data_IF_021340634947
#
_entry.id   IF_021340634947
#
_cell.length_a   1.000
_cell.length_b   1.000
_cell.length_c   1.000
_cell.angle_alpha   90.00
_cell.angle_beta   90.00
_cell.angle_gamma   90.00
#
_symmetry.space_group_name_H-M   'P 1'
#
loop_
_entity.id
_entity.type
_entity.pdbx_description
1 polymer ?
#
# COMPACT_ATOMS: atom_id res chain seq x y z
N UNK A 1 -30.92 -8.54 2.09
CA UNK A 1 -29.72 -9.01 2.61
C UNK A 1 -29.15 -7.69 3.34
N UNK A 2 -29.06 -7.92 4.52
CA UNK A 2 -28.43 -6.86 5.90
C UNK A 2 -26.84 -6.93 5.56
N UNK A 3 -26.06 -5.94 4.84
CA UNK A 3 -24.67 -6.18 5.61
C UNK A 3 -24.14 -6.61 6.06
N UNK A 4 -23.60 -7.83 6.32
CA UNK A 4 -23.00 -8.66 7.55
C UNK A 4 -21.27 -7.45 7.35
N UNK A 5 -21.26 -7.39 9.33
CA UNK A 5 -20.06 -6.95 8.99
C UNK A 5 -18.59 -7.40 8.47
N UNK A 6 -18.68 -8.47 7.97
CA UNK A 6 -17.79 -9.43 7.47
C UNK A 6 -17.57 -8.98 5.65
N UNK A 7 -18.75 -8.80 5.13
CA UNK A 7 -19.29 -7.86 4.21
C UNK A 7 -18.29 -6.45 3.32
N UNK A 8 -18.33 -5.77 4.75
CA UNK A 8 -18.10 -4.56 4.75
C UNK A 8 -16.71 -4.48 4.79
N UNK A 9 -15.85 -5.47 5.61
CA UNK A 9 -14.38 -5.52 5.78
C UNK A 9 -13.51 -6.18 4.26
N UNK A 10 -14.58 -7.10 4.04
CA UNK A 10 -14.22 -7.88 1.93
C UNK A 10 -14.52 -6.52 1.44
N UNK A 11 -15.23 -5.76 1.32
CA UNK A 11 -15.54 -4.44 0.26
C UNK A 11 -14.10 -3.14 1.06
N UNK A 12 -13.63 -3.04 1.85
CA UNK A 12 -12.74 -2.09 2.55
C UNK A 12 -11.42 -2.89 2.08
N UNK A 13 -11.02 -4.15 2.38
CA UNK A 13 -9.91 -4.93 1.70
C UNK A 13 -9.32 -4.69 0.35
N UNK A 14 -11.25 -5.05 -0.70
CA UNK A 14 -10.89 -4.67 -1.92
C UNK A 14 -10.84 -2.92 -2.53
N UNK A 15 -11.37 -2.04 -1.72
CA UNK A 15 -10.80 -0.70 -1.84
C UNK A 15 -9.19 0.02 -1.17
N UNK A 16 -8.66 -1.25 -0.48
CA UNK A 16 -6.92 -0.78 -0.12
C UNK A 16 -6.41 -1.35 -1.09
N UNK A 17 -6.69 -3.07 -1.51
CA UNK A 17 -5.60 -3.46 -3.01
C UNK A 17 -5.80 -2.26 -3.93
N UNK A 18 -7.47 -2.04 -4.44
CA UNK A 18 -7.33 -1.22 -5.61
C UNK A 18 -6.62 0.22 -5.39
N UNK A 19 -6.28 0.78 -4.11
CA UNK A 19 -5.55 1.81 -4.28
C UNK A 19 -4.19 1.76 -4.03
N UNK A 20 -3.59 0.63 -3.55
CA UNK A 20 -2.55 -0.38 -4.03
C UNK A 20 -1.90 -0.23 -5.53
N UNK A 21 -2.96 -0.65 -6.07
CA UNK A 21 -2.55 -0.55 -7.85
C UNK A 21 -2.13 0.50 -8.32
N UNK A 22 -3.50 1.86 -7.93
CA UNK A 22 -2.83 2.76 -8.10
C UNK A 22 -1.25 2.92 -8.35
N UNK A 23 -1.38 3.16 -6.67
CA UNK A 23 -0.16 3.78 -5.97
C UNK A 23 1.34 2.93 -6.74
N UNK A 24 0.85 1.16 -7.04
CA UNK A 24 1.80 0.68 -8.33
C UNK A 24 1.94 0.91 -9.57
N UNK A 25 1.03 1.70 -9.96
CA UNK A 25 1.02 2.30 -11.72
C UNK A 25 2.40 3.46 -11.48
N UNK A 26 1.98 4.31 -10.49
CA UNK A 26 2.21 5.62 -10.30
C UNK A 26 4.00 5.58 -9.88
N UNK A 27 4.09 4.26 -9.23
CA UNK A 27 5.81 4.04 -9.18
C UNK A 27 6.10 3.83 -10.25
N UNK A 28 5.48 2.35 -11.04
CA UNK A 28 6.26 2.09 -12.57
C UNK A 28 6.27 3.74 -13.65
N UNK A 29 5.40 4.51 -13.43
CA UNK A 29 5.66 5.91 -14.09
C UNK A 29 7.17 6.94 -13.88
N UNK A 30 6.73 6.61 -12.58
CA UNK A 30 8.18 7.45 -11.99
C UNK A 30 9.40 6.64 -12.25
N UNK A 31 9.70 5.54 -11.95
CA UNK A 31 10.82 4.52 -12.62
C UNK A 31 10.97 4.82 -14.08
N UNK A 32 10.28 5.00 -14.68
CA UNK A 32 10.44 5.17 -16.70
C UNK A 32 10.91 6.63 -16.56
N UNK A 33 10.52 7.57 -15.97
CA UNK A 33 10.94 9.19 -15.71
C UNK A 33 12.58 9.12 -15.17
N UNK A 34 12.69 8.46 -14.24
CA UNK A 34 14.00 8.30 -13.32
C UNK A 34 14.80 6.91 -14.78
N UNK A 35 14.58 6.50 -15.21
CA UNK A 35 15.44 5.57 -16.21
C UNK A 35 15.74 6.10 -17.58
N UNK A 36 14.57 7.29 -17.60
CA UNK A 36 14.85 8.05 -18.84
C UNK A 36 16.04 9.13 -18.64
N UNK A 37 15.52 9.74 -17.30
CA UNK A 37 16.91 10.93 -16.33
C UNK A 37 18.53 10.27 -17.03
N UNK A 38 18.21 8.44 -16.15
CA UNK A 38 19.80 8.24 -16.43
C UNK A 38 20.20 8.10 -18.42
N UNK A 39 19.83 7.47 -18.69
CA UNK A 39 19.89 7.31 -20.29
C UNK A 39 20.32 8.41 -20.42
N UNK A 40 19.50 9.64 -20.64
CA UNK A 40 19.70 10.88 -20.85
C UNK A 40 21.38 11.17 -20.51
N UNK A 41 21.12 11.10 -19.05
CA UNK A 41 22.83 11.38 -18.60
C UNK A 41 23.85 10.85 -19.07
N UNK A 42 23.57 9.34 -19.36
CA UNK A 42 24.53 8.63 -20.21
C UNK A 42 24.77 8.78 -21.57
N UNK A 43 24.00 9.44 -22.55
CA UNK A 43 24.26 9.87 -23.60
C UNK A 43 24.80 10.90 -23.21
N UNK A 44 24.65 11.97 -22.77
CA UNK A 44 25.62 12.96 -22.44
C UNK A 44 27.60 13.31 -22.15
N UNK A 45 27.64 11.65 -21.71
CA UNK A 45 28.96 11.63 -21.57
C UNK A 45 29.49 11.13 -22.45
N UNK A 46 28.59 10.17 -23.36
CA UNK A 46 28.97 9.03 -24.45
C UNK A 46 29.68 10.64 -25.60
N UNK A 47 28.69 11.56 -25.54
CA UNK A 47 29.12 13.00 -26.21
C UNK A 47 29.91 13.73 -26.09
N UNK A 48 30.25 13.85 -24.65
CA UNK A 48 31.33 14.74 -24.45
C UNK A 48 32.90 14.24 -24.50
N UNK A 49 32.85 12.27 -24.37
CA UNK A 49 33.97 12.33 -24.46
C UNK A 49 34.37 11.63 -25.82
N UNK A 50 33.27 11.74 -26.92
CA UNK A 50 33.71 11.80 -28.72
C UNK A 50 33.90 13.22 -28.95
N UNK A 51 33.59 14.10 -28.08
CA UNK A 51 33.89 15.48 -28.98
C UNK A 51 35.32 15.91 -28.40
N UNK A 52 35.78 15.09 -27.14
CA UNK A 52 36.80 15.54 -26.73
C UNK A 52 38.42 14.85 -27.58
N UNK A 53 37.35 13.83 -28.14
CA UNK A 53 38.70 12.34 -29.17
C UNK A 53 39.10 13.19 -30.61
N UNK A 54 37.69 14.41 -30.94
CA UNK A 54 38.05 14.91 -32.07
C UNK A 54 37.54 16.24 -32.71
N UNK A 55 38.51 17.22 -31.84
CA UNK A 55 37.81 18.60 -31.29
C UNK A 55 37.97 19.37 -32.48
N UNK A 56 38.36 19.32 -33.31
CA UNK A 56 38.47 20.06 -34.85
C UNK A 56 37.42 20.60 -35.64
N UNK A 57 36.43 19.28 -35.33
CA UNK A 57 35.07 19.75 -35.89
C UNK A 57 33.75 19.10 -34.93
N UNK A 58 33.88 19.09 -34.05
CA UNK A 58 33.12 18.37 -33.51
C UNK A 58 32.70 19.15 -32.38
N UNK A 59 33.35 20.08 -31.80
CA UNK A 59 33.30 21.04 -30.23
C UNK A 59 31.86 21.64 -30.96
N UNK A 60 31.89 22.35 -31.43
CA UNK A 60 30.64 23.33 -32.11
C UNK A 60 29.29 22.74 -32.05
N UNK A 61 28.93 21.57 -32.65
CA UNK A 61 28.03 20.43 -32.50
C UNK A 61 27.44 19.55 -31.33
N UNK A 62 28.36 19.73 -30.53
CA UNK A 62 28.50 19.15 -28.66
C UNK A 62 28.04 20.49 -28.16
N UNK A 63 28.55 21.49 -28.20
CA UNK A 63 27.71 22.66 -27.65
C UNK A 63 26.26 22.75 -27.58
N UNK A 64 25.55 22.59 -29.20
CA UNK A 64 24.41 22.71 -29.10
C UNK A 64 23.42 21.44 -29.02
N UNK A 65 24.00 20.47 -28.72
CA UNK A 65 23.70 19.32 -28.18
C UNK A 65 23.65 19.36 -26.86
N UNK A 66 24.52 19.44 -25.59
CA UNK A 66 24.27 20.10 -24.74
C UNK A 66 22.93 20.53 -23.91
N UNK A 67 23.24 21.95 -24.54
CA UNK A 67 22.03 22.35 -24.64
C UNK A 67 21.06 22.13 -24.55
N UNK A 68 20.84 21.64 -25.59
CA UNK A 68 19.34 20.59 -25.46
C UNK A 68 19.20 19.95 -24.71
N UNK A 69 20.55 18.97 -24.32
CA UNK A 69 20.19 17.45 -23.61
C UNK A 69 20.01 18.40 -21.92
N UNK A 70 20.31 19.50 -21.63
CA UNK A 70 20.06 20.18 -20.08
C UNK A 70 18.73 20.75 -19.65
N UNK A 71 18.59 21.15 -21.45
CA UNK A 71 16.69 21.35 -21.13
C UNK A 71 16.01 20.27 -21.08
N UNK A 72 15.99 19.61 -21.84
CA UNK A 72 15.38 18.08 -21.66
C UNK A 72 15.66 17.72 -20.13
N UNK A 73 16.54 17.39 -19.47
CA UNK A 73 16.93 17.37 -18.00
C UNK A 73 16.27 17.47 -17.13
N UNK A 74 15.97 19.14 -17.42
CA UNK A 74 15.19 19.85 -16.49
C UNK A 74 13.84 19.51 -16.71
N UNK A 75 13.41 19.57 -17.99
CA UNK A 75 11.80 18.84 -17.96
C UNK A 75 11.64 17.79 -17.26
N UNK A 76 13.03 16.54 -17.43
CA UNK A 76 12.25 15.53 -17.21
C UNK A 76 12.45 15.47 -15.07
N UNK A 77 13.32 16.39 -14.40
CA UNK A 77 13.59 16.46 -13.07
C UNK A 77 12.44 16.87 -12.86
N UNK A 78 11.51 18.18 -13.45
CA UNK A 78 10.42 18.44 -12.77
C UNK A 78 8.89 17.57 -13.04
N UNK A 79 9.45 16.88 -13.87
CA UNK A 79 8.31 15.42 -14.16
C UNK A 79 8.30 14.23 -13.18
N UNK A 80 9.56 14.35 -12.70
CA UNK A 80 9.49 13.44 -11.34
C UNK A 80 9.59 13.83 -10.30
N UNK A 81 10.07 14.96 -9.83
CA UNK A 81 9.04 15.90 -8.83
C UNK A 81 7.86 15.81 -8.45
N UNK A 82 7.16 16.40 -9.73
CA UNK A 82 5.54 16.00 -9.68
C UNK A 82 4.53 14.86 -9.56
N UNK A 83 5.98 13.87 -10.46
CA UNK A 83 5.23 12.47 -10.22
C UNK A 83 5.59 12.08 -8.51
N UNK A 84 6.37 12.60 -8.14
CA UNK A 84 6.65 11.98 -6.24
C UNK A 84 5.69 12.82 -5.32
N UNK A 85 5.06 14.25 -5.99
CA UNK A 85 3.72 14.10 -5.07
C UNK A 85 2.96 13.66 -5.53
N UNK A 86 2.48 12.98 -6.45
CA UNK A 86 1.00 12.40 -6.72
C UNK A 86 1.15 10.57 -5.96
N UNK A 87 2.41 10.65 -6.32
CA UNK A 87 3.13 9.06 -5.35
C UNK A 87 3.12 9.24 -4.07
N UNK A 88 3.00 10.61 -3.50
CA UNK A 88 2.99 10.55 -1.77
C UNK A 88 1.41 10.93 -1.23
N UNK A 89 0.83 11.71 -2.19
CA UNK A 89 -0.68 11.64 -2.33
C UNK A 89 -1.41 9.91 -2.52
N UNK A 90 -1.29 9.57 -3.54
CA UNK A 90 -1.57 8.12 -3.19
C UNK A 90 -1.15 7.31 -2.35
N UNK A 91 -0.18 7.27 -1.50
CA UNK A 91 0.20 6.68 -0.39
C UNK A 91 -0.23 6.75 1.11
N UNK A 92 -1.12 8.17 0.75
CA UNK A 92 -1.86 8.58 2.00
C UNK A 92 -2.97 8.13 1.57
N UNK A 93 -3.54 8.12 0.72
CA UNK A 93 -4.73 7.81 0.01
C UNK A 93 -5.02 5.89 0.70
N UNK A 94 -3.75 5.51 0.47
CA UNK A 94 -3.71 3.67 0.66
C UNK A 94 -3.69 3.85 2.74
N UNK A 95 -2.99 4.72 3.05
CA UNK A 95 -2.77 5.01 4.29
C UNK A 95 -4.73 5.11 4.98
N UNK A 96 -5.16 5.93 4.53
CA UNK A 96 -6.50 6.30 4.81
C UNK A 96 -6.91 4.93 5.01
N UNK A 97 -7.47 4.25 3.57
CA UNK A 97 -8.25 3.36 3.26
C UNK A 97 -7.62 2.20 4.25
N UNK A 98 -6.50 1.94 4.56
CA UNK A 98 -6.04 0.62 5.32
C UNK A 98 -6.67 1.24 6.96
N UNK A 99 -6.35 2.52 7.67
CA UNK A 99 -7.15 2.64 8.45
C UNK A 99 -8.84 2.61 8.65
N UNK A 100 -9.35 2.59 7.91
CA UNK A 100 -10.89 2.28 7.39
C UNK A 100 -10.98 1.03 7.95
N UNK A 101 -10.30 0.18 6.84
CA UNK A 101 -10.08 -1.24 7.03
C UNK A 101 -10.31 -1.69 8.44
N UNK A 102 -9.11 -1.32 9.38
CA UNK A 102 -8.57 -1.57 10.61
C UNK A 102 -9.70 -1.46 11.61
N UNK A 103 -10.58 -0.19 11.79
CA UNK A 103 -11.81 -0.09 12.01
C UNK A 103 -12.91 -1.17 11.66
N UNK A 104 -13.15 -1.68 10.83
CA UNK A 104 -13.91 -2.73 10.99
C UNK A 104 -13.58 -3.78 11.57
N UNK A 105 -12.29 -4.25 11.00
CA UNK A 105 -11.84 -5.65 11.49
C UNK A 105 -11.79 -5.49 13.34
N UNK A 106 -11.67 -4.46 13.66
CA UNK A 106 -11.81 -4.56 15.13
C UNK A 106 -13.24 -4.65 15.79
N UNK A 107 -13.90 -4.07 15.09
CA UNK A 107 -15.46 -3.76 15.42
C UNK A 107 -16.06 -5.41 15.59
N UNK A 108 -15.38 -6.42 14.01
CA UNK A 108 -15.96 -7.29 14.37
C UNK A 108 -15.18 -8.53 15.19
N UNK A 109 -13.77 -7.87 15.51
CA UNK A 109 -13.17 -9.22 16.07
C UNK A 109 -13.62 -8.50 17.77
N UNK A 110 -14.44 -7.71 17.72
CA UNK A 110 -15.00 -7.25 19.51
C UNK A 110 -16.49 -7.88 19.33
N UNK A 111 -17.01 -7.95 18.38
CA UNK A 111 -18.43 -8.51 17.98
C UNK A 111 -18.21 -10.30 18.00
N UNK A 112 -17.32 -10.84 17.91
CA UNK A 112 -16.97 -12.05 17.82
C UNK A 112 -16.26 -12.68 19.48
N UNK A 113 -15.18 -11.97 19.79
CA UNK A 113 -14.92 -11.91 21.42
C UNK A 113 -16.39 -11.69 22.29
N UNK A 114 -17.42 -10.81 22.21
CA UNK A 114 -18.65 -10.92 22.68
C UNK A 114 -19.53 -11.86 22.69
N UNK A 115 -19.37 -12.69 21.94
CA UNK A 115 -20.49 -13.83 21.52
C UNK A 115 -19.83 -14.81 21.62
N UNK A 116 -18.16 -15.52 21.80
CA UNK A 116 -17.42 -16.45 22.80
C UNK A 116 -17.46 -16.40 24.03
N UNK A 117 -17.12 -15.01 24.80
CA UNK A 117 -17.90 -14.63 26.05
C UNK A 117 -19.55 -15.21 26.50
N UNK A 118 -20.15 -15.05 25.63
CA UNK A 118 -21.74 -15.41 26.19
C UNK A 118 -22.15 -16.64 25.61
N UNK A 119 -21.30 -17.18 24.63
CA UNK A 119 -21.47 -18.57 24.79
C UNK A 119 -21.15 -19.47 25.82
N UNK A 120 -19.24 -19.30 26.33
CA UNK A 120 -18.78 -19.84 27.39
C UNK A 120 -19.79 -19.56 28.51
N UNK A 121 -20.34 -18.58 29.08
CA UNK A 121 -21.24 -18.04 30.22
C UNK A 121 -22.35 -19.15 30.20
N UNK A 122 -22.78 -19.30 28.80
CA UNK A 122 -24.14 -20.34 28.69
C UNK A 122 -23.47 -21.70 29.08
N UNK A 123 -22.34 -21.74 28.49
CA UNK A 123 -22.01 -23.89 28.39
C UNK A 123 -21.43 -24.00 30.18
N UNK A 124 -21.04 -22.92 30.83
CA UNK A 124 -20.36 -22.90 32.35
C UNK A 124 -21.81 -23.00 33.38
N UNK A 125 -23.17 -22.16 32.71
CA UNK A 125 -24.37 -22.31 33.74
C UNK A 125 -24.55 -23.85 33.12
N UNK A 126 -25.09 -24.16 32.41
CA UNK A 126 -25.62 -25.36 32.04
C UNK A 126 -24.74 -26.77 32.49
N UNK A 127 -23.38 -26.60 32.62
CA UNK A 127 -22.53 -27.94 33.26
C UNK A 127 -22.65 -27.45 34.95
N UNK A 128 -22.30 -26.95 35.52
CA UNK A 128 -23.38 -26.37 37.01
C UNK A 128 -24.29 -27.04 37.24
N UNK A 129 -25.33 -26.66 36.77
CA UNK A 129 -26.69 -27.09 36.74
C UNK A 129 -26.58 -28.74 36.56
N UNK A 130 -26.15 -29.22 35.63
CA UNK A 130 -25.54 -30.56 35.22
C UNK A 130 -25.18 -31.42 36.75
N UNK A 131 -23.81 -30.30 37.44
CA UNK A 131 -23.25 -31.10 38.43
C UNK A 131 -23.97 -31.21 39.67
N UNK A 132 -24.65 -29.56 39.72
CA UNK A 132 -25.52 -30.18 41.21
C UNK A 132 -26.53 -30.67 41.09
N UNK A 133 -27.10 -31.25 39.69
CA UNK A 133 -28.20 -32.43 39.61
C UNK A 133 -27.54 -33.31 39.74
N UNK A 134 -26.30 -34.10 39.60
CA UNK A 134 -25.66 -35.17 39.41
C UNK A 134 -25.32 -35.56 41.27
N UNK A 135 -24.79 -34.37 42.02
CA UNK A 135 -24.51 -34.46 43.36
C UNK A 135 -25.74 -34.68 44.10
N UNK A 136 -27.23 -33.83 43.70
CA UNK A 136 -28.56 -34.38 44.02
C UNK A 136 -28.56 -35.92 44.13
N UNK A 137 -28.34 -36.77 43.18
CA UNK A 137 -28.94 -37.81 42.85
C UNK A 137 -28.01 -38.64 43.85
N UNK A 138 -26.45 -38.03 44.11
CA UNK A 138 -25.31 -39.42 44.84
C UNK A 138 -25.48 -38.55 46.52
N UNK A 139 -26.49 -38.26 46.51
CA UNK A 139 -26.52 -37.29 47.98
C UNK A 139 -27.37 -38.52 48.79
N UNK A 140 -26.09 -39.72 50.17
CA UNK A 140 -26.92 -40.36 50.98
C UNK A 140 -28.34 -40.35 51.49
N UNK A 141 -29.21 -40.98 51.81
CA UNK A 141 -30.34 -40.61 52.58
C UNK A 141 -29.67 -41.03 53.57
N UNK A 142 -30.09 -40.32 54.52
CA UNK A 142 -29.38 -40.22 56.38
C UNK A 142 -30.80 -41.56 56.55
#
# INVERSE_FOLDING_TARGET
>A
MGKTLANLIRLHKYRVDEKRRVLGVLYGELHELEQRLRDLEEQIVREKEIAQSSPDQTMFSYGRFHERAMGIREEINGAIQAKEEEVEAARDEVNAAFRELKVYEEAEKNRLKKEEEERTRKENIEMDEIAMNLYRQNMPED
#
